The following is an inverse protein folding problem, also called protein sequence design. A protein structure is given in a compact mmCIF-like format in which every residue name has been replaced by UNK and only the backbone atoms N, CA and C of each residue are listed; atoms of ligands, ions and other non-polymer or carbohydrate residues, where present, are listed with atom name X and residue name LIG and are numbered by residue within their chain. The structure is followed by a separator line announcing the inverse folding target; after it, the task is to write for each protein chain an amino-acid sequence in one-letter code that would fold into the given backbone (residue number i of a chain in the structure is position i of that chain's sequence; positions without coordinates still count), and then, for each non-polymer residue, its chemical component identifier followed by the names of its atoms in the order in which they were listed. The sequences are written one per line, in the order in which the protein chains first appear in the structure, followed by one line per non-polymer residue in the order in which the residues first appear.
data_IF_076649052865
#
_entry.id   IF_076649052865
#
_cell.length_a   1.000
_cell.length_b   1.000
_cell.length_c   1.000
_cell.angle_alpha   90.00
_cell.angle_beta   90.00
_cell.angle_gamma   90.00
#
_symmetry.space_group_name_H-M   'P 1'
#
loop_
_entity.id
_entity.type
_entity.pdbx_description
1 polymer ?
#
# COMPACT_ATOMS: atom_id res chain seq x y z
N UNK A 1 -18.66 -16.34 -2.19
CA UNK A 1 -18.29 -14.91 -1.49
C UNK A 1 -18.55 -15.26 -0.16
N UNK A 2 -17.70 -15.46 1.08
CA UNK A 2 -18.20 -15.28 2.30
C UNK A 2 -18.40 -14.08 2.59
N UNK A 3 -19.58 -13.93 3.46
CA UNK A 3 -20.37 -12.43 3.98
C UNK A 3 -19.69 -12.70 5.18
N UNK A 4 -19.15 -11.62 5.73
CA UNK A 4 -18.28 -11.71 7.22
C UNK A 4 -19.63 -10.58 7.90
N UNK A 5 -19.70 -10.99 9.06
CA UNK A 5 -21.00 -10.20 9.93
C UNK A 5 -19.92 -9.82 11.08
N UNK A 6 -20.46 -8.64 11.29
CA UNK A 6 -19.45 -8.06 13.10
C UNK A 6 -17.97 -8.14 12.61
N UNK A 7 -17.33 -7.87 11.50
CA UNK A 7 -16.15 -7.95 11.14
C UNK A 7 -14.99 -6.73 11.75
N UNK A 8 -14.17 -6.92 12.53
CA UNK A 8 -13.44 -6.40 13.16
C UNK A 8 -12.09 -6.11 12.23
N UNK A 9 -11.72 -4.73 11.70
CA UNK A 9 -10.69 -4.44 11.08
C UNK A 9 -9.17 -4.40 12.05
N UNK A 10 -8.25 -4.49 11.38
CA UNK A 10 -6.89 -4.40 12.06
C UNK A 10 -6.46 -3.60 10.49
N UNK A 11 -5.59 -2.75 10.80
CA UNK A 11 -4.63 -2.61 9.92
C UNK A 11 -3.19 -2.33 10.33
N UNK A 12 -2.79 -3.37 9.57
CA UNK A 12 -1.30 -3.87 9.67
C UNK A 12 -0.29 -2.92 8.17
N UNK A 13 -1.10 -1.73 8.04
CA UNK A 13 0.20 -0.65 7.63
C UNK A 13 0.23 0.44 8.52
N UNK A 14 1.45 0.70 8.08
CA UNK A 14 2.28 1.55 9.31
C UNK A 14 1.53 3.13 9.39
N UNK A 15 -0.06 3.60 8.91
CA UNK A 15 -0.05 4.44 9.03
C UNK A 15 -1.74 4.44 9.06
N UNK A 16 -2.09 5.23 9.94
CA UNK A 16 -3.35 5.29 10.21
C UNK A 16 -4.44 5.29 8.53
N UNK A 17 -5.54 4.09 8.61
CA UNK A 17 -6.53 3.92 7.65
C UNK A 17 -7.66 5.02 7.69
N UNK A 18 -8.00 6.25 6.46
CA UNK A 18 -9.51 7.07 7.04
C UNK A 18 -9.96 6.68 5.88
N UNK A 19 -11.03 6.78 6.50
CA UNK A 19 -12.59 6.18 5.54
C UNK A 19 -12.80 7.15 5.55
N UNK A 20 -13.52 7.61 4.06
CA UNK A 20 -14.47 8.25 3.78
C UNK A 20 -15.79 7.77 2.89
N UNK A 21 -17.27 8.54 3.00
CA UNK A 21 -17.96 8.32 2.29
C UNK A 21 -18.10 9.22 1.15
N UNK A 22 -18.68 8.14 0.24
CA UNK A 22 -18.96 9.42 -1.20
C UNK A 22 -19.59 10.65 -1.71
N UNK A 23 -20.49 10.96 -0.09
CA UNK A 23 -21.06 12.49 -0.32
C UNK A 23 -19.79 13.16 -0.04
N UNK A 24 -18.29 12.79 1.05
CA UNK A 24 -17.44 13.65 1.45
C UNK A 24 -16.57 14.41 -0.09
N UNK A 25 -16.81 13.64 -1.36
CA UNK A 25 -15.97 13.98 -2.60
C UNK A 25 -16.45 14.52 -3.24
N UNK A 26 -15.58 15.85 -4.03
CA UNK A 26 -16.30 16.69 -4.73
C UNK A 26 -16.23 16.10 -6.13
N UNK A 27 -17.11 16.10 -6.40
CA UNK A 27 -17.52 15.45 -8.00
C UNK A 27 -16.68 16.12 -9.41
N UNK A 28 -17.13 17.27 -9.04
CA UNK A 28 -16.63 18.46 -10.10
C UNK A 28 -15.08 18.13 -10.54
N UNK A 29 -14.24 17.94 -9.30
CA UNK A 29 -12.56 18.09 -9.33
C UNK A 29 -12.13 16.30 -9.42
N UNK A 30 -13.50 15.42 -8.72
CA UNK A 30 -12.79 14.22 -8.86
C UNK A 30 -12.91 13.38 -10.10
N UNK A 31 -12.34 12.09 -10.46
CA UNK A 31 -12.22 11.51 -11.47
C UNK A 31 -11.73 9.66 -11.04
N UNK A 32 -12.42 8.98 -11.67
CA UNK A 32 -12.11 7.58 -11.38
C UNK A 32 -10.91 7.04 -11.31
N UNK A 33 -11.01 6.72 -9.66
CA UNK A 33 -9.26 6.37 -8.92
C UNK A 33 -8.91 7.43 -8.72
N UNK A 34 -9.34 8.47 -8.77
CA UNK A 34 -8.76 9.81 -8.41
C UNK A 34 -9.71 10.96 -7.40
N UNK A 35 -9.94 10.73 -6.54
CA UNK A 35 -10.78 11.59 -6.03
C UNK A 35 -10.81 12.75 -5.10
N UNK A 36 -11.12 13.78 -4.77
CA UNK A 36 -10.52 14.74 -4.06
C UNK A 36 -12.10 15.15 -3.13
N UNK A 37 -11.29 15.04 -2.08
CA UNK A 37 -12.26 15.83 -0.73
C UNK A 37 -12.70 16.97 -1.00
N UNK A 38 -14.11 16.70 -0.62
CA UNK A 38 -14.78 18.70 -0.47
C UNK A 38 -14.44 18.70 1.15
N UNK A 39 -14.86 20.27 0.72
CA UNK A 39 -14.29 21.12 1.80
C UNK A 39 -15.34 20.77 3.00
N UNK A 40 -14.59 21.07 4.14
CA UNK A 40 -15.67 20.65 5.33
C UNK A 40 -15.53 19.15 5.19
N UNK A 41 -15.34 18.42 4.91
CA UNK A 41 -15.98 16.84 5.21
C UNK A 41 -15.19 15.95 6.02
N UNK A 42 -16.09 15.74 6.60
CA UNK A 42 -15.54 14.73 7.94
C UNK A 42 -15.41 13.36 7.48
N UNK A 43 -14.05 12.36 8.45
CA UNK A 43 -14.35 11.03 8.01
C UNK A 43 -14.89 10.32 8.61
N UNK A 44 -15.72 9.64 7.96
CA UNK A 44 -16.70 8.20 8.62
C UNK A 44 -16.21 7.60 9.65
N UNK A 45 -14.76 6.93 9.25
CA UNK A 45 -14.49 6.16 10.56
C UNK A 45 -12.62 6.17 10.10
N UNK A 46 -11.43 6.21 10.75
CA UNK A 46 -10.75 5.89 10.90
C UNK A 46 -9.91 4.82 11.94
N UNK A 47 -8.77 3.91 11.11
CA UNK A 47 -8.43 2.76 11.28
C UNK A 47 -6.90 3.02 11.87
N UNK A 48 -6.37 3.12 13.28
CA UNK A 48 -5.30 3.29 13.43
C UNK A 48 -4.40 2.39 13.12
N UNK A 49 -3.23 2.49 13.15
CA UNK A 49 -2.34 1.56 12.98
C UNK A 49 -2.19 0.49 14.01
N UNK A 50 -1.99 -0.81 14.13
CA UNK A 50 -2.00 -1.64 14.78
C UNK A 50 -1.01 -1.67 15.68
N UNK A 51 0.44 -1.78 14.86
CA UNK A 51 1.40 -1.41 15.75
C UNK A 51 2.50 -2.92 14.94
N UNK A 52 1.39 -3.47 14.50
CA UNK A 52 2.40 -4.50 13.62
C UNK A 52 2.03 -4.26 12.33
N UNK A 53 2.87 -4.46 11.74
CA UNK A 53 3.06 -4.43 10.01
C UNK A 53 3.15 -5.58 9.47
N UNK A 54 2.47 -6.08 8.64
CA UNK A 54 2.97 -6.55 7.56
C UNK A 54 3.69 -6.48 6.52
N UNK A 55 4.96 -6.76 5.86
CA UNK A 55 5.71 -6.66 5.07
C UNK A 55 5.91 -7.84 3.85
N UNK A 56 6.37 -7.45 2.75
CA UNK A 56 6.62 -8.48 1.88
C UNK A 56 8.23 -9.04 2.55
N UNK A 57 8.62 -10.26 2.07
CA UNK A 57 9.99 -10.49 2.81
C UNK A 57 10.93 -10.56 1.30
N UNK A 58 11.34 -9.42 1.70
CA UNK A 58 12.73 -9.40 0.37
C UNK A 58 13.70 -10.65 -0.02
N UNK A 59 14.26 -10.51 -1.14
CA UNK A 59 15.65 -11.11 -1.16
C UNK A 59 16.20 -10.80 -2.29
N UNK A 60 17.04 -10.76 -3.05
CA UNK A 60 18.28 -10.46 -3.51
C UNK A 60 18.48 -9.15 -3.31
N UNK A 61 18.78 -7.48 -4.08
CA UNK A 61 19.26 -6.45 -4.01
C UNK A 61 20.76 -6.09 -3.31
N UNK A 62 21.55 -7.66 -3.76
CA UNK A 62 23.07 -7.80 -3.05
C UNK A 62 23.96 -6.53 -4.65
N UNK A 63 24.84 -6.01 -3.48
CA UNK A 63 25.87 -5.34 -4.73
C UNK A 63 26.09 -6.08 -6.12
N UNK A 64 26.02 -5.39 -7.35
CA UNK A 64 25.74 -5.91 -9.14
C UNK A 64 27.30 -5.27 -9.73
N UNK A 65 27.93 -4.89 -9.41
CA UNK A 65 28.67 -4.02 -10.06
C UNK A 65 28.84 -2.65 -9.99
N UNK A 66 29.08 -1.91 -11.16
CA UNK A 66 28.99 -0.47 -11.46
C UNK A 66 28.90 -0.08 -12.80
N UNK A 67 27.48 0.90 -12.84
CA UNK A 67 27.85 1.58 -14.37
C UNK A 67 28.38 2.37 -14.72
N UNK A 68 29.50 2.67 -15.60
CA UNK A 68 30.56 3.49 -16.03
C UNK A 68 29.67 4.78 -16.58
N UNK A 69 29.53 6.07 -15.79
CA UNK A 69 28.84 7.42 -17.08
C UNK A 69 30.11 7.65 -17.79
N UNK A 70 29.61 8.18 -18.78
CA UNK A 70 30.11 9.08 -20.20
C UNK A 70 30.27 10.59 -19.33
N UNK A 71 32.09 10.65 -19.65
CA UNK A 71 32.04 12.13 -19.05
C UNK A 71 31.45 13.14 -19.51
N UNK A 72 30.89 13.95 -19.16
CA UNK A 72 30.07 15.06 -19.90
C UNK A 72 31.07 15.79 -20.56
N UNK A 73 32.32 16.30 -19.91
CA UNK A 73 33.46 16.83 -20.40
C UNK A 73 34.78 16.18 -20.05
N UNK A 74 35.61 16.07 -20.83
CA UNK A 74 36.99 15.27 -21.24
C UNK A 74 37.65 15.33 -20.04
N UNK A 75 37.88 16.58 -19.58
CA UNK A 75 38.57 16.65 -18.40
C UNK A 75 38.00 16.46 -16.86
N UNK A 76 36.63 15.63 -16.59
CA UNK A 76 36.14 15.43 -15.47
C UNK A 76 36.71 13.98 -15.33
N UNK A 77 36.40 13.69 -14.40
CA UNK A 77 36.87 12.12 -13.90
C UNK A 77 35.89 11.16 -14.27
N UNK A 78 35.76 9.86 -14.89
CA UNK A 78 35.24 9.10 -14.83
C UNK A 78 34.46 9.05 -13.63
N UNK A 79 32.84 8.94 -13.93
CA UNK A 79 32.00 8.41 -12.45
C UNK A 79 31.35 6.66 -12.58
N UNK A 80 31.48 6.55 -11.72
CA UNK A 80 30.88 4.93 -11.76
C UNK A 80 29.83 4.82 -10.81
N UNK A 81 28.66 4.41 -11.15
CA UNK A 81 27.17 4.29 -10.68
C UNK A 81 26.93 3.34 -10.11
N UNK A 82 27.13 2.65 -8.94
CA UNK A 82 26.89 1.48 -7.64
C UNK A 82 25.27 0.99 -8.49
N UNK A 83 25.44 -0.29 -8.88
CA UNK A 83 24.24 -1.02 -8.94
C UNK A 83 24.41 -2.20 -7.88
N UNK A 84 22.23 -2.27 -8.34
CA UNK A 84 22.02 -3.73 -7.47
C UNK A 84 21.45 -4.40 -8.09
N UNK A 85 21.96 -5.84 -7.71
CA UNK A 85 20.94 -6.61 -8.47
C UNK A 85 19.43 -6.60 -8.00
N UNK A 86 18.56 -7.34 -8.53
CA UNK A 86 17.16 -6.87 -8.50
C UNK A 86 16.59 -7.59 -7.13
N UNK A 87 15.61 -6.60 -7.09
CA UNK A 87 14.91 -7.51 -5.47
C UNK A 87 14.09 -8.43 -5.81
N UNK A 88 13.10 -9.28 -5.05
CA UNK A 88 12.28 -9.96 -5.36
C UNK A 88 11.62 -9.98 -4.23
N UNK A 89 10.17 -10.60 -4.02
CA UNK A 89 9.50 -10.75 -2.54
C UNK A 89 9.14 -12.24 -2.97
N UNK A 90 9.78 -12.44 -1.33
CA UNK A 90 9.63 -14.30 -1.16
C UNK A 90 8.66 -14.40 -0.28
N UNK A 91 6.92 -14.18 0.01
CA UNK A 91 6.50 -14.91 1.08
C UNK A 91 6.65 -13.26 1.72
N UNK A 92 5.86 -13.11 3.01
CA UNK A 92 5.41 -11.94 4.30
C UNK A 92 6.13 -12.59 5.46
N UNK A 93 6.41 -11.29 6.41
CA UNK A 93 6.71 -10.78 7.28
C UNK A 93 5.45 -10.42 8.31
N UNK A 94 5.36 -11.14 9.29
CA UNK A 94 4.33 -10.59 10.12
C UNK A 94 3.47 -10.08 10.17
N UNK A 95 2.89 -11.22 9.03
CA UNK A 95 1.29 -11.35 8.78
C UNK A 95 0.88 -12.50 9.54
N UNK A 96 0.16 -12.09 10.66
CA UNK A 96 -0.86 -13.32 11.34
C UNK A 96 -2.01 -14.10 10.46
N UNK A 97 -1.64 -14.85 10.77
CA UNK A 97 -2.88 -16.27 9.98
C UNK A 97 -4.36 -16.23 10.22
N UNK A 98 -5.29 -15.86 9.28
CA UNK A 98 -6.46 -16.05 9.23
C UNK A 98 -7.46 -16.21 10.51
N UNK A 99 -7.72 -15.46 11.33
CA UNK A 99 -8.89 -15.62 11.78
C UNK A 99 -10.53 -15.31 11.66
N UNK A 100 -11.62 -16.13 12.31
CA UNK A 100 -12.79 -15.32 12.02
C UNK A 100 -12.99 -14.28 12.45
N UNK A 101 -14.02 -13.33 11.40
CA UNK A 101 -14.21 -12.23 12.01
C UNK A 101 -13.42 -11.10 12.12
N UNK A 102 -12.35 -11.57 11.64
CA UNK A 102 -10.93 -10.26 11.20
C UNK A 102 -10.97 -10.27 9.97
N UNK A 103 -10.74 -8.96 9.32
CA UNK A 103 -10.43 -8.72 8.67
C UNK A 103 -8.50 -7.49 8.15
N UNK A 104 -7.87 -7.76 7.71
CA UNK A 104 -6.36 -6.92 7.96
C UNK A 104 -6.31 -6.52 6.37
N UNK A 105 -6.48 -5.12 6.95
CA UNK A 105 -5.46 -3.62 5.70
C UNK A 105 -4.57 -4.36 5.45
N UNK A 106 -3.62 -4.44 4.61
CA UNK A 106 -2.16 -4.45 4.20
C UNK A 106 -2.21 -3.64 3.19
N UNK A 107 -0.70 -3.39 3.09
CA UNK A 107 0.29 -2.92 1.61
C UNK A 107 0.08 -3.50 0.97
N UNK A 108 -0.72 -3.06 -1.01
CA UNK A 108 -0.57 -3.35 -1.66
C UNK A 108 0.64 -5.04 -2.22
N UNK A 109 1.85 -4.30 -2.15
CA UNK A 109 2.88 -5.42 -2.40
C UNK A 109 3.04 -6.54 -1.19
N UNK A 110 2.74 -6.30 0.06
CA UNK A 110 2.32 -7.54 1.29
C UNK A 110 1.34 -8.12 0.52
N UNK A 111 0.19 -7.83 0.52
CA UNK A 111 -0.99 -8.92 -0.38
C UNK A 111 -0.59 -9.58 -1.61
N UNK A 112 0.09 -8.41 -2.63
CA UNK A 112 0.46 -9.82 -3.68
C UNK A 112 1.63 -10.98 -3.05
N UNK A 113 2.16 -10.57 -2.69
CA UNK A 113 3.39 -11.55 -1.42
C UNK A 113 2.81 -12.60 -0.45
N UNK A 114 1.78 -12.40 -0.01
CA UNK A 114 0.32 -13.29 0.37
C UNK A 114 0.18 -13.97 0.23
N UNK A 115 -0.45 -13.43 -1.74
CA UNK A 115 -1.00 -14.33 -2.38
C UNK A 115 -0.28 -15.70 -3.26
N UNK A 116 1.03 -14.89 -3.52
CA UNK A 116 2.21 -15.91 -4.01
C UNK A 116 2.60 -16.43 -3.01
N UNK A 117 2.47 -16.69 -1.96
CA UNK A 117 3.10 -17.40 -1.37
C UNK A 117 1.70 -18.58 -1.03
N UNK A 118 0.90 -18.61 -1.46
CA UNK A 118 -0.31 -19.41 -1.24
C UNK A 118 -1.33 -19.54 -0.11
N UNK A 119 -1.03 -18.30 0.50
CA UNK A 119 -1.91 -17.87 1.75
C UNK A 119 -3.32 -17.77 1.43
N UNK A 120 -4.35 -17.93 2.38
CA UNK A 120 -5.68 -17.92 2.32
C UNK A 120 -5.81 -16.22 2.80
N UNK A 121 -6.42 -15.74 1.25
CA UNK A 121 -6.18 -13.90 1.30
C UNK A 121 -7.40 -13.75 1.71
N UNK A 122 -8.93 -14.49 1.76
CA UNK A 122 -9.82 -13.99 1.92
C UNK A 122 -10.20 -13.06 3.05
N UNK A 123 -9.01 -12.53 3.94
CA UNK A 123 -9.16 -12.07 4.88
C UNK A 123 -8.48 -10.58 4.53
N UNK A 124 -7.76 -10.64 3.48
CA UNK A 124 -7.09 -9.53 3.25
C UNK A 124 -7.53 -8.79 2.38
N UNK A 125 -7.36 -7.02 2.96
CA UNK A 125 -7.75 -6.14 2.15
C UNK A 125 -6.57 -4.86 1.35
N UNK A 126 -6.51 -4.64 0.57
CA UNK A 126 -5.90 -2.91 0.10
C UNK A 126 -6.86 -1.79 0.27
N UNK A 127 -6.14 -0.44 0.29
CA UNK A 127 -7.09 0.44 0.70
C UNK A 127 -7.40 0.70 -1.38
N UNK A 128 -8.74 1.75 -1.24
CA UNK A 128 -8.89 1.37 -2.88
C UNK A 128 -9.66 2.87 -3.11
N UNK A 129 -10.24 3.36 -4.09
CA UNK A 129 -10.25 4.95 -4.35
C UNK A 129 -9.75 5.68 -3.52
N UNK A 130 -8.36 6.30 -3.41
CA UNK A 130 -7.88 6.84 -3.16
C UNK A 130 -8.37 8.45 -3.07
N UNK A 131 -8.48 8.80 -1.86
CA UNK A 131 -9.12 10.40 -1.77
C UNK A 131 -7.82 11.42 -1.51
N UNK A 132 -8.11 12.49 -1.87
CA UNK A 132 -6.82 13.58 -1.71
C UNK A 132 -7.34 15.14 -1.43
N UNK A 133 -6.87 15.79 -0.73
CA UNK A 133 -6.48 17.37 -0.06
C UNK A 133 -6.50 17.75 -1.39
N UNK A 134 -6.74 19.30 -0.91
CA UNK A 134 -6.40 19.94 -1.80
C UNK A 134 -5.06 20.52 -2.46
N UNK A 135 -3.91 19.81 -1.69
CA UNK A 135 -2.63 20.08 -1.63
C UNK A 135 -2.04 18.74 -2.82
N UNK A 136 -3.35 17.86 -3.14
CA UNK A 136 -2.98 16.64 -3.48
C UNK A 136 -2.56 15.45 -2.48
N UNK A 137 -2.69 15.87 -1.54
CA UNK A 137 -1.88 14.71 -0.48
C UNK A 137 -2.80 13.55 -0.23
N UNK A 138 -2.47 12.15 0.11
CA UNK A 138 -3.57 11.53 0.32
C UNK A 138 -3.76 11.53 1.71
N UNK A 139 -5.35 11.70 1.75
CA UNK A 139 -5.85 12.04 3.04
C UNK A 139 -6.72 10.41 3.56
N UNK A 140 -7.36 9.42 2.66
CA UNK A 140 -7.73 8.71 2.70
C UNK A 140 -8.48 7.73 1.32
N UNK A 141 -9.59 7.02 1.79
CA UNK A 141 -10.04 6.35 0.82
C UNK A 141 -11.32 6.06 0.87
N UNK A 142 -12.10 5.82 -0.12
CA UNK A 142 -13.43 5.41 -0.25
C UNK A 142 -13.83 3.86 0.03
N UNK A 143 -12.75 3.17 -0.52
CA UNK A 143 -13.48 1.53 -0.12
C UNK A 143 -12.21 0.35 0.28
N UNK A 144 -12.21 -0.60 0.12
CA UNK A 144 -11.38 -1.87 0.15
C UNK A 144 -11.46 -2.40 -0.86
N UNK A 145 -9.86 -2.94 -1.52
CA UNK A 145 -9.97 -3.94 -2.23
C UNK A 145 -9.39 -5.66 -1.66
N UNK A 146 -10.02 -6.18 -1.90
CA UNK A 146 -9.73 -7.71 -1.74
C UNK A 146 -8.70 -8.10 -2.68
N UNK A 147 -7.61 -8.95 -1.74
CA UNK A 147 -6.12 -9.08 -2.70
C UNK A 147 -6.24 -10.19 -2.87
N UNK A 148 -7.24 -10.70 -3.10
CA UNK A 148 -8.11 -12.49 -3.87
C UNK A 148 -9.32 -12.72 -3.96
#
# INVERSE_FOLDING_TARGET
ATTMTNTTIRNLTPHPVTLYRGAAVDTATSKRGDYRLASGATPTREFPADGVVARAAEVGGEPDGVLPLARSMAWLPPLEVPVYAPVRFAGTVDLPAPVDGVALIVSQIAGEAARAEGRDCADLFTVADIVRDAAGRIVGCLALRRVA
#
